data_IF_048873331342
#
_entry.id   IF_048873331342
#
_cell.length_a   1.000
_cell.length_b   1.000
_cell.length_c   1.000
_cell.angle_alpha   90.00
_cell.angle_beta   90.00
_cell.angle_gamma   90.00
#
_symmetry.space_group_name_H-M   'P 1'
#
loop_
_entity.id
_entity.type
_entity.pdbx_description
1 polymer ?
#
# COMPACT_ATOMS: atom_id res chain seq x y z
N UNK A 1 -7.81 22.61 36.10
CA UNK A 1 -6.69 21.78 35.30
C UNK A 1 -5.25 22.27 35.29
N UNK A 2 -4.43 21.38 35.93
CA UNK A 2 -3.14 22.17 36.33
C UNK A 2 -1.71 22.04 35.06
N UNK A 3 -1.70 23.44 34.65
CA UNK A 3 -0.77 23.56 33.50
C UNK A 3 0.52 23.34 33.97
N UNK A 4 1.27 22.17 34.38
CA UNK A 4 2.24 21.92 34.42
C UNK A 4 3.47 21.69 33.44
N UNK A 5 4.69 22.37 33.38
CA UNK A 5 5.63 22.15 32.10
C UNK A 5 6.03 20.77 32.30
N UNK A 6 6.18 19.88 31.69
CA UNK A 6 6.91 18.60 31.19
C UNK A 6 7.98 19.50 30.39
N UNK A 7 9.35 19.13 31.08
CA UNK A 7 10.59 19.22 30.86
C UNK A 7 10.93 17.70 30.63
N UNK A 8 11.59 17.63 29.12
CA UNK A 8 12.73 16.72 28.87
C UNK A 8 13.41 17.04 28.48
N UNK A 9 14.52 16.40 28.74
CA UNK A 9 15.85 16.16 28.69
C UNK A 9 16.41 14.93 28.18
N UNK A 10 17.12 15.22 26.73
CA UNK A 10 16.84 14.69 25.97
C UNK A 10 18.80 14.86 25.33
N UNK A 11 19.71 13.67 25.89
CA UNK A 11 21.23 13.69 25.36
C UNK A 11 20.94 13.30 24.04
N UNK A 12 21.90 13.79 23.52
CA UNK A 12 22.18 13.23 21.73
C UNK A 12 23.46 13.42 21.31
N UNK A 13 24.53 12.55 20.60
CA UNK A 13 25.46 13.16 20.06
C UNK A 13 25.34 13.91 18.68
N UNK A 14 25.83 15.44 18.89
CA UNK A 14 25.95 16.25 17.75
C UNK A 14 26.82 15.15 16.44
N UNK A 15 27.10 14.15 16.89
CA UNK A 15 27.84 13.85 15.13
C UNK A 15 26.83 13.00 14.63
N UNK A 16 25.09 12.72 15.10
CA UNK A 16 24.53 11.69 14.28
C UNK A 16 23.41 12.57 13.33
N UNK A 17 23.56 11.95 12.01
CA UNK A 17 22.70 12.52 11.21
C UNK A 17 21.30 12.02 11.33
N UNK A 18 20.96 11.14 12.14
CA UNK A 18 19.58 11.23 12.43
C UNK A 18 18.71 12.20 13.81
N UNK A 19 19.63 12.71 14.20
CA UNK A 19 19.49 14.06 14.88
C UNK A 19 18.49 14.90 14.05
N UNK A 20 18.93 15.41 12.90
CA UNK A 20 17.86 16.31 12.54
C UNK A 20 16.78 15.85 11.89
N UNK A 21 16.67 14.40 11.26
CA UNK A 21 15.39 13.81 11.03
C UNK A 21 14.34 13.76 11.82
N UNK A 22 14.75 13.34 13.57
CA UNK A 22 14.32 13.45 14.57
C UNK A 22 13.89 14.72 14.75
N UNK A 23 14.36 15.85 15.04
CA UNK A 23 14.13 17.47 15.32
C UNK A 23 12.82 17.77 14.17
N UNK A 24 13.06 17.44 12.57
CA UNK A 24 11.98 17.79 12.34
C UNK A 24 10.72 16.67 12.50
N UNK A 25 10.68 15.27 12.72
CA UNK A 25 9.29 14.65 13.51
C UNK A 25 9.13 15.74 14.35
N UNK A 26 9.61 15.81 15.40
CA UNK A 26 8.99 16.98 16.33
C UNK A 26 8.78 17.99 16.22
N UNK A 27 9.51 18.77 14.68
CA UNK A 27 8.23 20.31 14.69
C UNK A 27 7.01 19.60 13.55
N UNK A 28 7.14 18.83 12.72
CA UNK A 28 5.51 18.10 12.60
C UNK A 28 4.62 17.78 13.35
N UNK A 29 4.98 17.36 14.63
CA UNK A 29 4.39 17.18 15.89
C UNK A 29 3.60 17.89 16.43
N UNK A 30 4.28 19.37 16.11
CA UNK A 30 3.70 20.59 17.01
C UNK A 30 4.64 20.59 18.53
N UNK A 31 5.23 19.44 18.44
CA UNK A 31 5.83 19.48 20.31
C UNK A 31 7.13 20.83 20.42
N UNK A 32 7.73 21.20 19.39
CA UNK A 32 8.68 22.36 18.91
C UNK A 32 8.38 23.19 17.83
N UNK A 33 8.82 24.97 18.45
CA UNK A 33 8.69 25.27 17.65
C UNK A 33 9.64 25.95 16.64
N UNK A 34 9.63 26.38 15.36
CA UNK A 34 10.92 27.15 14.83
C UNK A 34 11.86 27.96 15.57
N UNK A 35 11.42 28.57 16.52
CA UNK A 35 12.51 29.40 17.19
C UNK A 35 13.21 28.52 18.07
N UNK A 36 12.38 27.69 18.78
CA UNK A 36 13.03 26.68 19.41
C UNK A 36 14.50 25.79 18.68
N UNK A 37 13.76 25.11 17.16
CA UNK A 37 14.82 24.87 16.54
C UNK A 37 15.72 26.04 15.55
N UNK A 38 15.51 26.69 15.73
CA UNK A 38 16.84 28.30 15.36
C UNK A 38 17.48 28.27 16.66
N UNK A 39 17.14 28.02 17.81
CA UNK A 39 17.72 28.57 18.93
C UNK A 39 18.91 27.36 19.28
N UNK A 40 18.91 25.94 18.78
CA UNK A 40 19.18 24.61 19.19
C UNK A 40 20.46 24.54 18.43
N UNK A 41 20.04 24.93 16.98
CA UNK A 41 21.01 24.85 15.97
C UNK A 41 21.62 25.99 15.77
N UNK A 42 21.93 26.87 16.60
CA UNK A 42 22.59 28.24 16.53
C UNK A 42 23.78 27.76 17.58
N UNK A 43 23.17 26.98 18.71
CA UNK A 43 24.04 26.72 20.40
C UNK A 43 25.22 24.91 19.93
N UNK A 44 24.31 24.46 19.18
CA UNK A 44 25.00 23.30 19.39
C UNK A 44 25.73 22.20 17.86
N UNK A 45 24.83 22.86 16.75
CA UNK A 45 24.86 22.72 15.17
C UNK A 45 26.05 23.26 14.63
N UNK A 46 26.68 24.63 15.55
CA UNK A 46 27.46 25.34 14.37
C UNK A 46 29.10 25.01 14.59
N UNK A 47 29.63 25.05 13.57
CA UNK A 47 31.03 24.94 13.37
C UNK A 47 32.09 26.28 13.74
N UNK A 48 32.64 26.95 13.76
CA UNK A 48 33.28 28.08 13.92
C UNK A 48 33.83 27.59 11.97
N UNK A 49 33.36 28.54 11.07
CA UNK A 49 33.98 28.68 10.07
C UNK A 49 35.73 28.64 9.92
N UNK A 50 36.89 27.20 9.19
CA UNK A 50 38.22 27.56 9.17
C UNK A 50 38.27 29.41 8.71
N UNK A 51 38.87 29.93 9.32
CA UNK A 51 39.17 31.45 8.53
C UNK A 51 40.14 30.97 7.78
N UNK A 52 40.18 31.15 6.29
CA UNK A 52 40.91 31.25 5.47
C UNK A 52 42.20 32.25 5.68
N UNK A 53 42.83 31.82 6.16
CA UNK A 53 43.94 32.48 6.15
C UNK A 53 44.54 33.68 4.88
N UNK A 54 44.05 34.19 4.69
CA UNK A 54 44.52 35.22 3.61
C UNK A 54 45.49 36.16 3.86
N UNK A 55 46.44 35.77 3.98
CA UNK A 55 48.17 36.47 4.15
C UNK A 55 48.19 37.08 2.58
N UNK A 56 48.38 38.34 2.22
CA UNK A 56 48.35 39.12 1.66
C UNK A 56 50.04 39.60 1.59
N UNK A 57 50.56 38.69 0.17
CA UNK A 57 52.09 38.79 0.36
C UNK A 57 52.39 40.49 0.15
N UNK A 58 52.55 41.35 0.96
CA UNK A 58 53.26 42.58 0.81
C UNK A 58 54.92 42.57 1.12
N UNK A 59 55.55 42.41 0.30
CA UNK A 59 56.71 42.78 0.09
C UNK A 59 58.01 41.92 0.89
N UNK A 60 58.90 40.84 1.05
CA UNK A 60 60.39 40.19 0.75
C UNK A 60 60.84 41.28 1.89
N UNK A 61 62.19 40.68 2.15
CA UNK A 61 63.12 40.11 2.80
C UNK A 61 63.63 39.69 3.98
N UNK A 62 64.17 38.62 4.20
CA UNK A 62 65.46 38.32 4.07
C UNK A 62 66.06 36.93 3.41
N UNK A 63 67.48 36.86 3.00
CA UNK A 63 68.10 35.46 2.47
C UNK A 63 68.73 34.53 2.84
N UNK A 64 68.77 33.77 3.18
CA UNK A 64 69.11 31.72 3.05
C UNK A 64 68.72 30.73 3.06
N UNK A 65 69.03 30.48 1.93
CA UNK A 65 69.29 29.20 1.06
C UNK A 65 68.47 28.12 2.01
N UNK A 66 67.77 27.77 1.23
CA UNK A 66 66.75 26.60 1.28
C UNK A 66 67.27 25.17 0.69
N UNK A 67 67.90 23.93 1.40
CA UNK A 67 68.06 22.98 0.49
C UNK A 67 66.63 22.03 0.80
N UNK A 68 66.14 22.09 -0.25
CA UNK A 68 64.38 21.04 -0.01
C UNK A 68 64.63 19.91 0.52
N UNK A 69 63.93 19.33 1.94
CA UNK A 69 63.47 18.33 2.77
C UNK A 69 62.43 17.60 1.40
N UNK A 70 63.04 16.76 0.98
CA UNK A 70 61.85 16.34 0.18
C UNK A 70 60.96 15.09 0.87
N UNK A 71 59.48 16.00 1.12
CA UNK A 71 58.23 15.40 1.19
C UNK A 71 58.17 14.17 1.29
N UNK A 72 57.65 13.68 2.48
CA UNK A 72 57.10 12.92 2.55
C UNK A 72 56.00 12.36 1.13
N UNK A 73 55.70 11.75 1.20
CA UNK A 73 54.25 11.24 -0.05
C UNK A 73 53.11 11.11 1.03
N UNK A 74 52.11 11.97 1.04
CA UNK A 74 50.80 12.30 1.80
C UNK A 74 50.20 10.87 0.71
N UNK A 75 49.84 10.24 0.78
CA UNK A 75 48.75 9.44 0.15
C UNK A 75 47.42 10.17 -0.17
N UNK A 76 47.57 10.17 -1.84
CA UNK A 76 45.99 11.08 -2.18
C UNK A 76 45.41 9.82 -1.67
N UNK A 77 44.61 10.23 -0.64
CA UNK A 77 42.89 9.75 -0.34
C UNK A 77 42.34 10.65 -1.61
N UNK A 78 41.42 9.47 -2.23
CA UNK A 78 40.63 10.06 -3.19
C UNK A 78 39.57 10.81 -2.47
N UNK A 79 39.23 12.22 -2.68
CA UNK A 79 38.09 12.90 -2.67
C UNK A 79 36.86 12.12 -2.43
N UNK A 80 36.23 11.20 -2.06
CA UNK A 80 35.21 10.67 -2.00
C UNK A 80 34.27 11.71 -2.10
N UNK A 81 33.94 11.96 -3.83
CA UNK A 81 32.99 11.77 -4.32
C UNK A 81 31.79 11.70 -3.33
N UNK A 82 30.90 12.99 -2.69
CA UNK A 82 29.51 12.81 -1.67
C UNK A 82 28.77 12.48 -2.97
N UNK A 83 28.85 11.03 -3.37
CA UNK A 83 27.54 10.47 -3.99
C UNK A 83 26.55 10.62 -3.18
N UNK A 84 25.40 11.33 -3.86
CA UNK A 84 24.44 11.81 -3.74
C UNK A 84 23.40 10.49 -3.48
N UNK A 85 23.78 9.35 -2.82
CA UNK A 85 23.37 7.50 -3.27
C UNK A 85 21.70 8.13 -3.08
N UNK A 86 20.84 9.00 -2.63
CA UNK A 86 19.34 9.23 -2.47
C UNK A 86 19.10 9.69 -4.01
N UNK A 87 19.95 10.86 -4.54
CA UNK A 87 19.54 11.06 -5.82
C UNK A 87 20.08 9.66 -6.74
N UNK A 88 20.73 9.25 -7.11
CA UNK A 88 21.53 8.43 -7.61
C UNK A 88 20.28 6.55 -7.34
N UNK A 89 20.21 6.49 -6.42
CA UNK A 89 18.59 5.77 -6.05
C UNK A 89 17.68 6.35 -6.56
N UNK A 90 17.45 7.55 -6.52
CA UNK A 90 16.10 8.16 -7.19
C UNK A 90 16.00 8.08 -8.61
N UNK A 91 17.22 8.27 -9.39
CA UNK A 91 17.41 8.13 -10.63
C UNK A 91 17.49 7.10 -11.35
N UNK A 92 18.18 5.46 -10.51
CA UNK A 92 17.77 4.69 -11.12
C UNK A 92 16.51 4.18 -11.05
N UNK A 93 15.64 4.49 -9.73
CA UNK A 93 14.57 4.54 -9.83
C UNK A 93 13.21 4.60 -10.53
N UNK A 94 13.61 6.04 -10.95
CA UNK A 94 13.14 6.24 -12.09
C UNK A 94 13.19 6.01 -13.54
N UNK A 95 14.47 5.96 -13.71
CA UNK A 95 15.20 5.53 -15.10
C UNK A 95 14.18 3.50 -15.26
N UNK A 96 14.27 3.07 -13.91
CA UNK A 96 13.32 1.69 -13.70
C UNK A 96 11.74 1.92 -14.23
N UNK A 97 11.02 2.67 -13.35
CA UNK A 97 10.30 2.49 -12.81
C UNK A 97 9.01 4.11 -13.85
N UNK A 98 9.92 4.49 -15.41
CA UNK A 98 9.76 4.99 -16.01
C UNK A 98 8.87 3.94 -17.32
N UNK A 99 10.25 3.03 -17.11
CA UNK A 99 9.86 2.44 -18.72
C UNK A 99 9.06 1.48 -18.17
N UNK A 100 8.62 0.67 -17.14
CA UNK A 100 8.31 -0.52 -16.82
C UNK A 100 6.46 0.47 -16.77
N UNK A 101 6.24 1.69 -15.92
CA UNK A 101 4.80 1.70 -15.90
C UNK A 101 4.65 2.47 -17.12
N UNK A 102 5.69 3.20 -18.29
CA UNK A 102 4.93 3.57 -19.61
C UNK A 102 4.64 2.04 -20.33
N UNK A 103 5.08 1.45 -20.29
CA UNK A 103 4.84 -0.60 -20.41
C UNK A 103 3.47 -0.70 -19.83
N UNK A 104 3.37 -0.69 -18.63
CA UNK A 104 2.30 -1.09 -18.02
C UNK A 104 1.28 -0.08 -18.40
N UNK A 105 1.25 1.47 -19.07
CA UNK A 105 -0.08 2.24 -19.23
C UNK A 105 -0.32 1.82 -20.88
N UNK A 106 1.26 1.52 -21.43
CA UNK A 106 0.42 1.37 -22.84
C UNK A 106 -0.36 0.01 -22.87
N UNK A 107 -0.01 -0.98 -22.33
CA UNK A 107 -0.58 -2.54 -22.14
C UNK A 107 -1.95 -2.21 -21.67
N UNK A 108 -2.07 -1.36 -20.23
CA UNK A 108 -3.53 -1.26 -19.80
C UNK A 108 -4.31 -0.46 -20.88
N UNK A 109 -3.92 0.50 -22.14
CA UNK A 109 -4.47 1.55 -22.77
C UNK A 109 -5.21 0.23 -23.45
N UNK A 110 -3.82 -0.23 -23.97
CA UNK A 110 -4.52 -1.66 -24.95
C UNK A 110 -5.52 -2.85 -24.83
N UNK A 111 -5.70 -3.10 -23.36
CA UNK A 111 -6.31 -3.97 -23.14
C UNK A 111 -7.54 -2.82 -22.53
N UNK A 112 -8.06 -1.65 -22.39
CA UNK A 112 -8.77 -0.99 -22.04
C UNK A 112 -9.32 -0.91 -23.35
N UNK A 113 -9.11 -0.41 -24.47
CA UNK A 113 -9.54 -0.10 -26.15
C UNK A 113 -9.94 -1.24 -26.13
N UNK A 114 -9.22 -2.80 -26.27
CA UNK A 114 -9.68 -3.90 -26.45
C UNK A 114 -11.37 -4.01 -25.53
N UNK A 115 -10.82 -3.94 -24.33
CA UNK A 115 -12.02 -4.21 -23.34
C UNK A 115 -13.12 -3.33 -23.36
N UNK A 116 -13.23 -1.88 -24.08
CA UNK A 116 -14.05 -1.18 -24.29
C UNK A 116 -14.83 -1.04 -25.74
N UNK A 117 -14.13 -2.04 -26.66
CA UNK A 117 -14.77 -2.61 -27.75
C UNK A 117 -15.65 -4.02 -27.49
N UNK A 118 -14.84 -4.64 -26.12
CA UNK A 118 -15.72 -5.58 -26.25
C UNK A 118 -17.44 -5.32 -24.86
N UNK A 119 -16.61 -4.16 -24.41
CA UNK A 119 -18.34 -3.52 -23.69
C UNK A 119 -19.08 -3.25 -24.87
N UNK A 120 -18.43 -2.42 -25.66
CA UNK A 120 -19.94 -1.91 -26.87
C UNK A 120 -20.71 -3.16 -28.09
N UNK A 121 -19.94 -4.27 -27.37
CA UNK A 121 -20.82 -5.64 -28.10
C UNK A 121 -21.08 -6.45 -27.17
N UNK A 122 -21.38 -5.61 -26.23
CA UNK A 122 -21.50 -6.74 -24.67
C UNK A 122 -22.79 -7.68 -24.57
N UNK A 123 -23.76 -6.97 -25.72
CA UNK A 123 -25.34 -7.75 -25.78
C UNK A 123 -24.91 -8.76 -27.08
N UNK A 124 -23.65 -9.05 -27.75
CA UNK A 124 -23.80 -9.76 -28.67
C UNK A 124 -23.01 -11.30 -28.19
N UNK A 125 -22.23 -10.95 -27.29
CA UNK A 125 -21.17 -12.00 -26.38
C UNK A 125 -22.36 -13.35 -25.67
N UNK A 126 -21.72 -14.83 -25.47
CA UNK A 126 -22.76 -15.60 -24.65
C UNK A 126 -22.42 -15.09 -23.04
N UNK A 127 -23.97 -14.94 -22.43
CA UNK A 127 -24.04 -14.80 -21.25
C UNK A 127 -22.44 -15.57 -20.42
N UNK A 128 -22.44 -16.64 -20.59
CA UNK A 128 -20.91 -17.60 -19.73
C UNK A 128 -19.99 -16.31 -20.36
N UNK A 129 -19.79 -15.69 -21.31
CA UNK A 129 -18.67 -14.42 -21.10
C UNK A 129 -18.76 -13.51 -20.84
N UNK A 130 -20.21 -12.76 -20.66
CA UNK A 130 -20.29 -11.76 -19.70
C UNK A 130 -20.16 -12.19 -18.48
N UNK A 131 -20.38 -12.83 -17.54
CA UNK A 131 -19.97 -13.28 -16.45
C UNK A 131 -18.46 -13.74 -16.73
N UNK A 132 -18.22 -13.71 -17.37
CA UNK A 132 -16.47 -14.70 -17.25
C UNK A 132 -15.68 -13.34 -16.79
N UNK A 133 -16.20 -12.60 -17.53
CA UNK A 133 -15.68 -10.83 -17.16
C UNK A 133 -15.61 -10.29 -16.13
N UNK A 134 -16.76 -10.68 -15.37
CA UNK A 134 -16.99 -10.03 -13.77
C UNK A 134 -16.12 -10.68 -12.70
N UNK A 135 -16.51 -12.40 -13.16
CA UNK A 135 -15.47 -13.37 -12.45
C UNK A 135 -13.43 -13.06 -12.47
N UNK A 136 -13.35 -12.20 -13.65
CA UNK A 136 -12.36 -12.08 -13.85
C UNK A 136 -11.75 -10.73 -13.23
N UNK A 137 -12.57 -9.61 -12.52
CA UNK A 137 -12.44 -8.34 -12.66
C UNK A 137 -12.08 -9.07 -10.77
N UNK A 138 -12.89 -9.97 -10.28
CA UNK A 138 -12.85 -10.46 -9.09
C UNK A 138 -11.45 -11.17 -8.57
N UNK A 139 -11.33 -11.63 -9.32
CA UNK A 139 -9.70 -12.47 -9.12
C UNK A 139 -8.31 -11.13 -9.62
N UNK A 140 -8.56 -10.28 -10.63
CA UNK A 140 -7.53 -9.42 -10.67
C UNK A 140 -7.62 -8.59 -9.08
N UNK A 141 -8.57 -7.97 -8.85
CA UNK A 141 -8.78 -7.44 -7.52
C UNK A 141 -8.50 -8.25 -6.03
N UNK A 142 -8.51 -9.76 -6.64
CA UNK A 142 -7.89 -10.36 -5.26
C UNK A 142 -6.43 -10.40 -5.03
N UNK A 143 -6.25 -10.89 -6.56
CA UNK A 143 -4.40 -11.02 -6.50
C UNK A 143 -3.90 -10.04 -6.17
N UNK A 144 -4.73 -8.94 -6.98
CA UNK A 144 -3.58 -7.32 -6.75
C UNK A 144 -3.54 -6.79 -5.54
N UNK A 145 -4.88 -6.92 -4.44
CA UNK A 145 -5.16 -6.82 -3.24
C UNK A 145 -4.21 -7.90 -2.29
N UNK A 146 -3.77 -9.09 -2.70
CA UNK A 146 -3.24 -10.24 -2.05
C UNK A 146 -2.14 -9.44 -2.07
N UNK A 147 -0.93 -9.21 -3.69
CA UNK A 147 -0.06 -8.93 -3.65
C UNK A 147 0.32 -7.52 -2.95
N UNK A 148 -0.64 -6.50 -3.40
CA UNK A 148 -0.29 -4.65 -2.35
C UNK A 148 -0.07 -5.50 -0.83
N UNK A 149 -1.20 -6.34 0.06
CA UNK A 149 -0.83 -6.47 1.20
C UNK A 149 0.15 -6.72 1.70
N UNK A 150 1.23 -7.36 0.44
CA UNK A 150 2.83 -7.81 1.02
C UNK A 150 3.77 -6.16 0.84
N UNK A 151 2.68 -5.23 0.10
CA UNK A 151 3.65 -4.21 0.42
C UNK A 151 3.45 -2.96 1.79
N UNK A 152 4.70 -2.40 2.53
CA UNK A 152 4.38 -2.01 3.71
C UNK A 152 3.23 -0.73 3.25
N UNK A 153 4.00 -0.14 2.22
CA UNK A 153 3.44 1.38 1.49
C UNK A 153 1.97 1.29 1.05
N UNK A 154 1.24 0.29 0.69
CA UNK A 154 0.28 0.32 0.15
C UNK A 154 -1.14 -0.56 0.80
N UNK A 155 -0.77 -1.03 2.01
CA UNK A 155 -1.71 -1.40 2.65
C UNK A 155 -3.16 -1.16 2.30
N UNK A 156 -3.39 0.55 2.79
CA UNK A 156 -4.71 1.21 2.90
C UNK A 156 -5.10 0.80 0.97
N UNK A 157 -4.83 0.86 0.37
CA UNK A 157 -4.95 0.54 -1.18
C UNK A 157 -5.20 -1.05 -1.04
N UNK A 158 -4.29 -1.71 -0.37
CA UNK A 158 -4.90 -3.43 -0.37
C UNK A 158 -5.89 -3.32 0.11
N UNK A 159 -5.84 -2.83 1.19
CA UNK A 159 -7.33 -3.10 2.38
C UNK A 159 -8.89 -2.59 1.17
N UNK A 160 -8.62 -1.73 0.72
CA UNK A 160 -9.78 -1.15 -0.43
C UNK A 160 -9.90 -2.24 -1.20
N UNK A 161 -9.46 -2.61 -1.92
CA UNK A 161 -9.24 -3.70 -3.08
C UNK A 161 -10.16 -4.83 -2.67
N UNK A 162 -9.74 -5.04 -1.65
CA UNK A 162 -9.79 -6.57 -0.84
C UNK A 162 -11.14 -6.47 -0.78
N UNK A 163 -11.74 -5.34 0.06
CA UNK A 163 -13.24 -5.06 0.52
C UNK A 163 -14.01 -4.86 -0.32
N UNK A 164 -13.77 -4.15 -1.95
CA UNK A 164 -14.06 -4.66 -2.96
C UNK A 164 -14.72 -6.00 -3.82
N UNK A 165 -13.18 -6.65 -3.80
CA UNK A 165 -13.21 -7.81 -4.07
C UNK A 165 -14.45 -8.83 -3.30
N UNK A 166 -14.50 -8.60 -2.11
CA UNK A 166 -15.69 -9.12 -1.48
C UNK A 166 -16.45 -8.86 -1.63
N UNK A 167 -17.09 -7.25 -2.08
CA UNK A 167 -18.74 -7.14 -1.69
C UNK A 167 -18.93 -7.80 -3.40
N UNK A 168 -17.75 -8.13 -4.32
CA UNK A 168 -18.29 -8.55 -5.87
C UNK A 168 -18.41 -10.00 -5.68
N UNK A 169 -18.03 -10.90 -4.52
CA UNK A 169 -18.73 -11.99 -4.62
C UNK A 169 -19.97 -12.32 -4.33
N UNK A 170 -20.48 -11.75 -3.77
CA UNK A 170 -22.27 -12.00 -3.44
C UNK A 170 -23.02 -11.29 -4.79
N UNK A 171 -22.44 -10.32 -5.66
CA UNK A 171 -22.83 -10.33 -6.81
C UNK A 171 -22.64 -11.18 -8.14
N UNK A 172 -21.26 -11.65 -7.77
CA UNK A 172 -20.53 -12.67 -8.52
C UNK A 172 -21.94 -14.20 -8.85
N UNK A 173 -22.21 -14.77 -7.20
CA UNK A 173 -23.29 -15.57 -7.08
C UNK A 173 -24.61 -14.84 -7.48
N UNK A 174 -25.01 -13.75 -7.65
CA UNK A 174 -26.49 -13.40 -8.14
C UNK A 174 -26.55 -13.20 -9.48
N UNK A 175 -25.16 -12.88 -10.20
CA UNK A 175 -24.79 -12.85 -11.94
C UNK A 175 -24.57 -14.49 -12.44
N UNK A 176 -24.52 -15.55 -11.44
CA UNK A 176 -24.46 -17.15 -12.24
C UNK A 176 -26.12 -17.38 -11.99
N UNK A 177 -27.16 -16.53 -11.61
CA UNK A 177 -28.77 -16.66 -12.00
C UNK A 177 -29.49 -16.67 -13.35
N UNK A 178 -28.56 -15.86 -14.51
CA UNK A 178 -28.99 -15.36 -15.29
C UNK A 178 -28.04 -15.98 -16.42
N UNK A 179 -27.31 -16.86 -15.89
CA UNK A 179 -26.32 -18.09 -16.90
C UNK A 179 -27.48 -19.27 -17.06
N UNK A 180 -27.68 -18.89 -18.08
CA UNK A 180 -29.03 -20.03 -18.62
C UNK A 180 -28.88 -21.54 -18.50
N UNK A 181 -28.97 -22.46 -19.02
CA UNK A 181 -29.00 -24.04 -19.18
C UNK A 181 -28.32 -24.81 -19.31
N UNK A 182 -27.48 -24.14 -20.09
CA UNK A 182 -26.47 -24.62 -20.98
C UNK A 182 -25.42 -26.04 -20.35
N UNK A 183 -24.97 -26.88 -21.08
CA UNK A 183 -24.08 -27.32 -19.90
C UNK A 183 -22.68 -26.41 -19.81
N UNK A 184 -22.56 -25.63 -20.43
CA UNK A 184 -21.19 -24.99 -20.20
C UNK A 184 -21.18 -24.20 -19.13
N UNK A 185 -22.26 -23.36 -18.97
CA UNK A 185 -22.74 -22.66 -17.61
C UNK A 185 -22.72 -22.94 -16.54
N UNK A 186 -22.89 -24.74 -16.80
CA UNK A 186 -22.55 -25.34 -15.38
C UNK A 186 -21.33 -25.35 -14.55
N UNK A 187 -20.54 -25.90 -15.72
CA UNK A 187 -19.44 -26.39 -15.47
C UNK A 187 -18.53 -24.48 -15.00
N UNK A 188 -19.17 -23.42 -15.47
CA UNK A 188 -19.02 -22.30 -14.90
C UNK A 188 -18.88 -22.14 -13.61
N UNK A 189 -20.23 -22.29 -13.11
CA UNK A 189 -21.01 -21.73 -11.86
C UNK A 189 -20.00 -22.93 -11.35
N UNK A 190 -19.98 -24.22 -11.14
CA UNK A 190 -19.07 -24.80 -10.21
C UNK A 190 -17.65 -24.58 -10.32
N UNK A 191 -17.05 -23.98 -11.13
CA UNK A 191 -15.77 -23.57 -10.73
C UNK A 191 -15.21 -21.97 -10.30
N UNK A 192 -16.02 -21.15 -11.00
CA UNK A 192 -16.51 -20.11 -10.03
C UNK A 192 -16.97 -20.18 -8.43
N UNK A 193 -17.99 -20.91 -8.45
CA UNK A 193 -18.48 -21.37 -6.76
C UNK A 193 -17.48 -21.57 -5.93
N UNK A 194 -16.33 -22.53 -6.43
CA UNK A 194 -15.41 -23.45 -5.82
C UNK A 194 -13.88 -22.09 -5.68
N UNK A 195 -14.27 -21.44 -6.54
CA UNK A 195 -13.14 -20.33 -6.87
C UNK A 195 -13.33 -19.58 -5.51
N UNK A 196 -14.78 -18.63 -5.67
CA UNK A 196 -15.03 -17.83 -4.79
C UNK A 196 -15.08 -17.90 -3.48
N UNK A 197 -15.40 -19.17 -3.19
CA UNK A 197 -15.35 -19.92 -1.47
C UNK A 197 -13.75 -19.90 -1.36
N UNK A 198 -13.18 -20.36 -2.38
CA UNK A 198 -11.60 -20.94 -1.93
C UNK A 198 -10.84 -19.25 -1.72
N UNK A 199 -11.06 -17.82 -2.29
CA UNK A 199 -10.80 -16.86 -1.95
C UNK A 199 -10.80 -16.01 -0.93
N UNK A 200 -12.64 -16.25 -0.99
CA UNK A 200 -12.77 -16.57 0.60
C UNK A 200 -12.70 -16.79 2.16
N UNK A 201 -12.40 -17.85 1.59
CA UNK A 201 -11.40 -18.57 2.81
C UNK A 201 -10.16 -18.32 3.18
N UNK A 202 -9.36 -17.97 1.81
CA UNK A 202 -7.98 -17.25 2.10
C UNK A 202 -7.80 -16.14 2.62
N UNK A 203 -9.20 -15.15 2.52
CA UNK A 203 -9.17 -13.59 2.83
C UNK A 203 -9.58 -14.19 4.61
N UNK A 204 -10.42 -15.32 4.78
CA UNK A 204 -10.05 -15.53 6.26
C UNK A 204 -8.97 -15.49 7.62
N UNK A 205 -7.80 -15.65 6.62
CA UNK A 205 -6.72 -15.89 7.56
C UNK A 205 -6.18 -15.25 8.72
N UNK A 206 -6.85 -13.71 8.74
CA UNK A 206 -6.57 -12.88 9.87
C UNK A 206 -7.49 -12.69 10.75
N UNK A 207 -8.41 -13.35 11.45
CA UNK A 207 -8.90 -13.30 12.47
C UNK A 207 -10.54 -13.62 12.80
N UNK A 208 -11.56 -13.55 11.63
CA UNK A 208 -12.69 -13.64 11.60
C UNK A 208 -13.48 -15.09 12.03
N UNK A 209 -14.21 -14.59 12.39
CA UNK A 209 -15.05 -16.24 13.58
C UNK A 209 -15.62 -16.90 12.27
N UNK A 210 -15.84 -18.54 12.55
CA UNK A 210 -16.08 -19.73 11.27
C UNK A 210 -17.61 -19.28 11.22
N UNK A 211 -18.35 -18.60 11.91
CA UNK A 211 -20.00 -18.08 12.13
C UNK A 211 -20.08 -17.17 11.18
N UNK A 212 -19.03 -16.27 10.94
CA UNK A 212 -19.09 -14.63 9.81
C UNK A 212 -19.07 -15.64 8.44
N UNK A 213 -18.34 -16.87 8.36
CA UNK A 213 -17.92 -17.21 7.04
C UNK A 213 -19.21 -18.01 6.69
N UNK A 214 -19.72 -18.84 7.68
CA UNK A 214 -20.78 -19.49 6.83
C UNK A 214 -22.36 -18.77 6.79
N UNK A 215 -22.29 -17.42 7.44
CA UNK A 215 -23.60 -16.48 7.74
C UNK A 215 -23.45 -15.91 5.66
N UNK A 216 -21.70 -15.17 6.11
CA UNK A 216 -21.75 -14.97 4.29
C UNK A 216 -21.82 -15.60 2.92
N UNK A 217 -21.20 -16.66 3.13
CA UNK A 217 -21.11 -17.69 1.85
C UNK A 217 -22.80 -18.56 2.24
N UNK A 218 -23.07 -18.36 3.28
CA UNK A 218 -24.57 -18.99 3.20
C UNK A 218 -25.66 -17.86 2.74
N UNK A 219 -25.33 -16.65 3.03
CA UNK A 219 -26.00 -15.42 2.51
C UNK A 219 -26.15 -15.52 0.98
N UNK A 220 -24.69 -16.03 0.34
CA UNK A 220 -24.21 -15.45 -0.67
C UNK A 220 -24.63 -16.41 -2.04
N UNK A 221 -24.77 -17.88 -1.31
CA UNK A 221 -25.37 -18.79 -2.00
C UNK A 221 -27.14 -18.92 -2.09
N UNK A 222 -28.15 -18.49 -0.77
CA UNK A 222 -29.43 -17.94 -0.84
C UNK A 222 -29.73 -17.05 -1.75
N UNK A 223 -28.81 -16.13 -2.30
CA UNK A 223 -29.30 -15.38 -3.26
C UNK A 223 -29.08 -15.81 -4.41
N UNK A 224 -28.39 -16.93 -4.35
CA UNK A 224 -28.81 -18.18 -5.65
C UNK A 224 -30.24 -18.95 -5.98
N UNK A 225 -30.45 -18.52 -7.87
CA UNK A 225 -31.83 -19.33 -7.42
C UNK A 225 -32.91 -17.92 -7.57
N UNK A 226 -32.84 -17.02 -7.18
CA UNK A 226 -33.80 -15.53 -7.43
C UNK A 226 -34.65 -15.65 -8.65
N UNK A 227 -34.27 -16.49 -9.48
CA UNK A 227 -35.51 -15.99 -10.89
C UNK A 227 -36.28 -17.18 -10.71
N UNK A 228 -35.71 -18.25 -10.02
CA UNK A 228 -36.77 -19.28 -9.28
C UNK A 228 -38.26 -18.83 -8.83
N UNK A 229 -39.51 -18.95 -9.51
CA UNK A 229 -40.77 -18.14 -8.75
C UNK A 229 -41.06 -18.93 -7.24
N UNK A 230 -40.38 -19.87 -6.61
CA UNK A 230 -40.85 -20.39 -5.32
C UNK A 230 -39.84 -20.43 -4.50
N UNK A 231 -38.76 -20.15 -4.94
CA UNK A 231 -37.08 -20.14 -4.03
C UNK A 231 -37.26 -18.81 -3.24
N UNK A 232 -37.38 -17.70 -3.37
CA UNK A 232 -37.40 -16.28 -2.33
C UNK A 232 -37.77 -16.66 -1.29
N UNK A 233 -38.56 -17.19 -1.27
CA UNK A 233 -39.77 -17.42 0.07
C UNK A 233 -39.09 -18.49 0.84
N UNK A 234 -38.37 -19.67 0.27
CA UNK A 234 -37.64 -20.12 1.48
C UNK A 234 -36.11 -19.59 2.05
N UNK A 235 -35.66 -18.71 0.67
CA UNK A 235 -34.55 -17.91 1.07
C UNK A 235 -34.94 -17.21 2.55
N UNK A 236 -35.84 -15.91 2.26
CA UNK A 236 -36.03 -15.21 3.24
C UNK A 236 -36.83 -15.86 4.50
N UNK A 237 -37.71 -17.18 4.45
CA UNK A 237 -37.69 -17.92 5.51
C UNK A 237 -36.50 -18.30 6.55
N UNK A 238 -35.23 -18.76 5.58
CA UNK A 238 -33.93 -19.44 6.43
C UNK A 238 -33.23 -18.17 6.94
N UNK A 239 -33.18 -16.39 6.04
CA UNK A 239 -32.87 -15.99 6.44
C UNK A 239 -33.28 -15.27 7.86
N UNK A 240 -34.58 -15.02 8.56
CA UNK A 240 -35.41 -15.30 9.31
C UNK A 240 -35.09 -15.83 10.39
N UNK A 241 -35.01 -17.41 9.97
CA UNK A 241 -34.39 -18.58 11.14
C UNK A 241 -33.20 -18.16 11.72
N UNK A 242 -31.95 -17.98 10.62
CA UNK A 242 -30.73 -17.78 10.76
C UNK A 242 -30.46 -16.38 11.68
N UNK A 243 -31.44 -15.42 11.68
CA UNK A 243 -30.86 -14.10 12.09
C UNK A 243 -31.52 -13.76 13.48
N UNK A 244 -33.04 -14.79 13.51
CA UNK A 244 -33.45 -14.76 14.84
C UNK A 244 -32.69 -15.94 15.65
N UNK A 245 -32.28 -16.50 15.56
CA UNK A 245 -31.22 -17.16 16.11
C UNK A 245 -29.91 -16.53 16.78
N UNK A 246 -29.33 -15.91 15.73
CA UNK A 246 -28.00 -15.22 16.10
C UNK A 246 -28.73 -14.14 17.53
N UNK A 247 -29.99 -13.34 16.90
CA UNK A 247 -30.29 -12.44 18.07
C UNK A 247 -30.57 -13.50 19.58
N UNK A 248 -31.29 -14.22 19.41
CA UNK A 248 -31.62 -14.85 20.91
C UNK A 248 -30.61 -15.93 21.64
N UNK A 249 -29.30 -16.28 20.46
CA UNK A 249 -28.03 -16.29 21.57
C UNK A 249 -27.63 -15.28 22.07
N UNK A 250 -27.20 -14.48 21.20
CA UNK A 250 -26.00 -13.07 21.50
C UNK A 250 -27.42 -12.36 22.89
N UNK A 251 -28.81 -12.41 22.77
CA UNK A 251 -29.47 -11.75 24.28
C UNK A 251 -29.16 -13.08 25.21
N UNK A 252 -28.77 -14.25 25.05
CA UNK A 252 -29.08 -15.11 26.04
C UNK A 252 -27.11 -15.30 26.36
N UNK A 253 -26.21 -15.10 26.10
CA UNK A 253 -25.16 -14.90 26.58
C UNK A 253 -24.66 -13.64 26.84
N UNK A 254 -25.75 -12.18 26.95
CA UNK A 254 -25.64 -11.38 27.35
C UNK A 254 -26.09 -10.98 28.66
N UNK A 255 -27.19 -12.00 29.46
CA UNK A 255 -27.45 -12.34 30.45
C UNK A 255 -26.97 -12.92 31.50
#
# INVERSE_FOLDING_TARGET
>A
MSNRPLRLEVTVNSSEPRLLEGLDYWLQLGLISESHVRWVAKQYLTCPLPELVTESTVLQRPPRDFTPETVTPVLLTPVRQRNNLFSQAWQSFKDEISIRWWLFLGLFLVVASSGGMAATQWQRFPDTLQYGILWSYTLIFWIVGFWANRQEGLRLTAQTLQTIALLLIPVNFWAMDGLGGNPLSWITIAIASISLTTIYFFYRQSSQSIFLFFNFIGLSYLHWGWEWKEYPAIAVLYWCCCYGNYLAFFFATAS
#
